data_IF_881332764801
#
_entry.id   IF_881332764801
#
_cell.length_a   1.000
_cell.length_b   1.000
_cell.length_c   1.000
_cell.angle_alpha   90.00
_cell.angle_beta   90.00
_cell.angle_gamma   90.00
#
_symmetry.space_group_name_H-M   'P 1'
#
loop_
_entity.id
_entity.type
_entity.pdbx_description
1 polymer ?
#
# COMPACT_ATOMS: atom_id res chain seq x y z
N UNK A 1 -12.71 8.88 47.30
CA UNK A 1 -12.65 8.77 45.73
C UNK A 1 -12.44 7.13 44.85
N UNK A 2 -13.48 7.60 44.44
CA UNK A 2 -14.00 5.91 43.52
C UNK A 2 -13.06 5.77 42.44
N UNK A 3 -12.21 4.94 42.43
CA UNK A 3 -10.89 4.46 41.67
C UNK A 3 -11.84 4.15 40.56
N UNK A 4 -11.82 4.48 39.19
CA UNK A 4 -12.45 4.14 37.99
C UNK A 4 -11.63 2.62 38.05
N UNK A 5 -12.52 1.69 37.35
CA UNK A 5 -11.99 0.87 36.47
C UNK A 5 -10.84 1.09 35.99
N UNK A 6 -9.76 0.51 35.68
CA UNK A 6 -8.46 0.18 34.80
C UNK A 6 -9.62 -0.62 33.74
N UNK A 7 -9.36 0.17 32.78
CA UNK A 7 -10.19 -0.22 31.31
C UNK A 7 -9.33 -1.50 31.21
N UNK A 8 -10.19 -2.52 30.40
CA UNK A 8 -9.45 -3.96 30.42
C UNK A 8 -8.16 -4.07 29.29
N UNK A 9 -7.30 -4.01 29.30
CA UNK A 9 -6.73 -4.04 28.37
C UNK A 9 -6.07 -5.22 27.58
N UNK A 10 -6.31 -5.32 26.11
CA UNK A 10 -5.94 -6.48 25.38
C UNK A 10 -4.75 -6.22 24.65
N UNK A 11 -3.56 -7.40 24.95
CA UNK A 11 -2.91 -7.00 23.87
C UNK A 11 -3.07 -8.18 22.70
N UNK A 12 -2.50 -7.66 21.13
CA UNK A 12 -2.72 -8.17 19.96
C UNK A 12 -2.10 -8.28 19.33
N UNK A 13 -1.60 -9.11 17.99
CA UNK A 13 -0.85 -8.81 17.19
C UNK A 13 -0.75 -7.28 16.74
N UNK A 14 0.67 -6.83 16.48
CA UNK A 14 0.71 -5.62 15.84
C UNK A 14 0.30 -5.17 14.72
N UNK A 15 -0.40 -4.17 14.59
CA UNK A 15 -0.66 -3.51 13.21
C UNK A 15 0.84 -3.07 12.54
N UNK A 16 0.51 -3.40 11.09
CA UNK A 16 1.39 -3.24 10.41
C UNK A 16 0.53 -2.33 9.18
N UNK A 17 1.17 -1.72 8.83
CA UNK A 17 0.55 -1.01 7.23
C UNK A 17 1.61 -1.04 6.18
N UNK A 18 0.77 -2.32 5.52
CA UNK A 18 1.73 -2.94 4.26
C UNK A 18 1.94 -1.98 3.19
N UNK A 19 1.55 -0.81 3.12
CA UNK A 19 1.00 0.15 1.80
C UNK A 19 1.26 1.57 2.83
N UNK A 20 2.03 2.51 2.65
CA UNK A 20 2.07 3.95 2.95
C UNK A 20 3.26 4.45 2.45
N UNK A 21 3.22 5.77 2.38
CA UNK A 21 4.42 6.79 1.83
C UNK A 21 4.86 7.57 3.02
N UNK A 22 5.05 7.24 4.12
CA UNK A 22 5.34 8.14 5.41
C UNK A 22 6.58 8.61 5.12
N UNK A 23 7.73 8.24 4.35
CA UNK A 23 8.64 9.17 4.01
C UNK A 23 8.74 10.81 3.13
N UNK A 24 7.73 10.06 2.59
CA UNK A 24 6.66 11.64 1.59
C UNK A 24 6.25 12.68 2.70
N UNK A 25 5.17 11.89 3.36
CA UNK A 25 4.88 12.94 4.41
C UNK A 25 6.05 13.37 5.31
N UNK A 26 6.86 13.19 5.55
CA UNK A 26 8.05 13.45 6.81
C UNK A 26 8.58 14.53 5.95
N UNK A 27 8.77 14.34 4.61
CA UNK A 27 9.87 15.33 3.80
C UNK A 27 8.80 16.49 3.35
N UNK A 28 7.36 16.54 3.48
CA UNK A 28 6.25 17.85 3.12
C UNK A 28 6.15 17.57 2.24
N UNK A 29 6.57 16.46 1.19
CA UNK A 29 5.85 16.67 -0.59
C UNK A 29 4.48 16.53 -0.83
N UNK A 30 3.86 17.50 -0.78
CA UNK A 30 2.11 17.56 -1.45
C UNK A 30 1.90 16.24 -2.74
N UNK A 31 0.38 15.54 -2.76
CA UNK A 31 -0.20 15.49 -3.66
C UNK A 31 -0.88 16.37 -4.56
N UNK A 32 -0.86 16.44 -6.23
CA UNK A 32 -1.69 17.11 -7.34
C UNK A 32 -2.65 17.33 -6.29
N UNK A 33 -3.33 18.64 -6.28
CA UNK A 33 -4.25 19.19 -5.14
C UNK A 33 -5.53 18.59 -6.12
N UNK A 34 -5.61 18.06 -7.17
CA UNK A 34 -7.01 17.89 -8.30
C UNK A 34 -7.19 16.94 -9.09
N UNK A 35 -7.89 15.81 -9.29
CA UNK A 35 -8.36 14.91 -10.28
C UNK A 35 -7.91 15.80 -11.76
N UNK A 36 -7.73 16.83 -11.82
CA UNK A 36 -7.48 17.19 -12.83
C UNK A 36 -5.62 17.73 -13.69
N UNK A 37 -5.51 18.10 -12.45
CA UNK A 37 -3.95 18.31 -12.01
C UNK A 37 -3.28 16.63 -12.25
N UNK A 38 -3.54 15.57 -11.69
CA UNK A 38 -3.47 14.62 -11.77
C UNK A 38 -3.45 13.78 -13.05
N UNK A 39 -4.61 13.88 -13.72
CA UNK A 39 -5.14 13.69 -14.94
C UNK A 39 -3.87 14.44 -16.14
N UNK A 40 -4.17 15.95 -16.09
CA UNK A 40 -3.18 16.20 -16.84
C UNK A 40 -1.34 15.85 -16.88
N UNK A 41 -0.68 15.83 -15.26
CA UNK A 41 0.11 15.28 -15.27
C UNK A 41 0.45 14.14 -15.82
N UNK A 42 -0.46 13.04 -15.80
CA UNK A 42 -0.37 11.75 -16.21
C UNK A 42 -0.18 11.39 -18.18
N UNK A 43 -0.91 12.54 -18.30
CA UNK A 43 -1.03 12.60 -19.86
C UNK A 43 0.16 13.37 -20.28
N UNK A 44 0.65 13.88 -19.35
CA UNK A 44 1.90 14.37 -20.61
C UNK A 44 3.69 13.75 -19.90
N UNK A 45 3.45 12.89 -18.99
CA UNK A 45 4.31 11.82 -19.28
C UNK A 45 3.83 10.17 -19.86
N UNK A 46 2.53 10.54 -20.33
CA UNK A 46 2.26 9.14 -21.24
C UNK A 46 3.09 8.80 -22.65
N UNK A 47 4.11 7.74 -22.66
CA UNK A 47 4.75 7.43 -23.88
C UNK A 47 6.52 7.86 -23.68
N UNK A 48 6.44 8.62 -21.89
CA UNK A 48 7.84 8.51 -22.10
C UNK A 48 8.39 7.42 -21.58
N UNK A 49 7.63 6.02 -21.22
CA UNK A 49 7.71 5.08 -20.76
C UNK A 49 8.71 5.09 -19.44
N UNK A 50 8.41 6.46 -19.03
CA UNK A 50 8.35 6.66 -17.17
C UNK A 50 7.18 6.52 -16.40
N UNK A 51 7.07 6.43 -15.21
CA UNK A 51 5.77 6.74 -14.11
C UNK A 51 5.82 7.92 -13.88
N UNK A 52 4.39 8.39 -13.98
CA UNK A 52 4.36 9.66 -13.55
C UNK A 52 4.71 9.87 -12.47
N UNK A 53 4.47 8.71 -11.62
CA UNK A 53 5.19 8.88 -10.28
C UNK A 53 6.67 8.81 -10.13
N UNK A 54 7.78 8.37 -10.63
CA UNK A 54 8.93 8.61 -11.06
C UNK A 54 9.57 9.93 -10.91
N UNK A 55 8.44 10.69 -11.49
CA UNK A 55 9.27 12.07 -12.19
C UNK A 55 8.76 13.17 -11.36
N UNK A 56 7.28 12.61 -10.40
CA UNK A 56 6.66 14.02 -9.43
C UNK A 56 7.59 14.18 -8.05
N UNK A 57 8.28 13.60 -7.68
CA UNK A 57 8.99 13.82 -6.41
C UNK A 57 10.54 13.73 -6.65
N UNK A 58 11.17 15.28 -6.78
CA UNK A 58 12.34 15.60 -6.59
C UNK A 58 12.65 15.50 -4.88
N UNK A 59 13.57 14.32 -4.33
CA UNK A 59 13.60 14.33 -2.95
C UNK A 59 13.81 15.98 -2.63
N UNK A 60 13.53 16.10 -1.48
CA UNK A 60 13.08 17.66 -1.53
C UNK A 60 14.67 17.92 -0.63
N UNK A 61 15.09 19.49 -0.65
CA UNK A 61 16.11 19.63 -0.70
C UNK A 61 16.23 20.08 0.95
N UNK A 62 15.84 19.11 1.69
CA UNK A 62 16.29 19.24 3.07
C UNK A 62 17.25 18.61 3.51
N UNK A 63 17.67 19.52 4.31
CA UNK A 63 19.16 19.11 5.35
C UNK A 63 18.86 18.32 6.20
N UNK A 64 19.92 17.35 5.91
CA UNK A 64 19.66 15.85 6.91
C UNK A 64 19.03 15.92 8.57
N UNK A 65 19.22 16.77 9.36
CA UNK A 65 18.85 16.96 10.43
C UNK A 65 17.07 17.73 10.78
N UNK A 66 16.68 18.25 9.60
CA UNK A 66 15.48 18.34 9.36
C UNK A 66 14.73 17.02 8.87
N UNK A 67 15.37 16.41 8.50
CA UNK A 67 14.72 15.51 8.13
C UNK A 67 14.93 14.13 9.04
N UNK A 68 15.98 13.96 9.66
CA UNK A 68 15.54 13.20 10.99
C UNK A 68 14.65 13.45 11.67
N UNK A 69 14.43 15.05 12.60
CA UNK A 69 13.48 15.42 12.99
C UNK A 69 11.74 15.15 12.64
N UNK A 70 11.49 15.08 11.04
CA UNK A 70 10.17 15.04 10.74
C UNK A 70 10.28 13.46 10.49
N UNK A 71 10.63 12.73 10.55
CA UNK A 71 11.06 11.28 10.37
C UNK A 71 10.71 10.99 11.93
N UNK A 72 11.20 11.01 13.12
CA UNK A 72 10.95 10.99 14.10
C UNK A 72 9.26 11.22 14.81
N UNK A 73 9.30 12.17 14.39
CA UNK A 73 7.31 12.90 14.73
C UNK A 73 6.57 11.79 13.42
N UNK A 74 6.90 11.88 12.54
CA UNK A 74 6.24 10.47 11.62
C UNK A 74 6.03 9.56 12.01
N UNK A 75 7.41 8.60 12.38
CA UNK A 75 7.26 7.60 13.31
C UNK A 75 6.79 7.01 14.32
N UNK A 76 6.81 8.68 15.42
CA UNK A 76 6.14 8.99 16.45
C UNK A 76 4.57 8.66 16.26
N UNK A 77 4.10 9.55 15.06
CA UNK A 77 2.57 8.95 15.21
C UNK A 77 2.29 8.10 14.68
N UNK A 78 2.68 7.32 14.03
CA UNK A 78 2.30 6.14 13.48
C UNK A 78 2.32 4.87 14.88
N UNK A 79 2.96 4.68 15.69
CA UNK A 79 3.07 4.34 16.85
C UNK A 79 1.78 4.52 17.58
N UNK A 80 1.77 6.18 17.88
CA UNK A 80 0.70 6.55 18.43
C UNK A 80 -0.72 6.21 18.31
N UNK A 81 -0.72 5.96 16.25
CA UNK A 81 -2.01 5.33 16.05
C UNK A 81 -2.21 3.83 16.16
N UNK A 82 -1.38 3.07 16.43
CA UNK A 82 -1.48 2.02 17.07
C UNK A 82 -0.17 0.75 15.43
N UNK A 83 0.34 1.88 15.24
CA UNK A 83 1.54 1.01 14.23
C UNK A 83 2.37 0.37 14.60
N UNK A 84 2.92 -0.60 14.80
CA UNK A 84 4.24 -1.42 14.59
C UNK A 84 5.54 -1.58 13.74
N UNK A 85 4.49 -1.69 12.70
CA UNK A 85 5.22 -1.76 11.14
C UNK A 85 4.77 -0.94 10.46
N UNK A 86 5.54 -0.24 9.50
CA UNK A 86 5.19 0.48 8.29
C UNK A 86 5.74 -0.09 7.20
N UNK A 87 5.54 -0.33 5.88
CA UNK A 87 5.92 -0.31 4.62
C UNK A 87 5.83 0.76 3.87
N UNK A 88 7.21 1.25 3.62
CA UNK A 88 7.14 2.43 2.48
C UNK A 88 7.60 1.94 1.26
N UNK A 89 6.31 2.00 0.54
CA UNK A 89 5.89 1.94 -0.83
C UNK A 89 6.62 2.82 -1.97
N UNK A 90 8.05 3.47 -1.99
CA UNK A 90 8.66 3.88 -3.22
C UNK A 90 9.33 4.96 -2.29
N UNK A 91 10.46 4.80 -1.78
CA UNK A 91 11.52 5.38 -1.46
C UNK A 91 12.57 5.93 -2.39
N UNK A 92 12.19 7.36 -2.41
CA UNK A 92 12.65 8.30 -3.66
C UNK A 92 14.22 9.19 -3.55
N UNK A 93 15.12 8.67 -2.85
CA UNK A 93 16.36 9.19 -2.22
C UNK A 93 17.25 8.59 -0.79
N UNK A 94 18.09 8.42 -1.25
CA UNK A 94 19.14 7.30 -0.31
C UNK A 94 19.31 8.49 1.08
N UNK A 95 19.14 9.76 1.55
CA UNK A 95 18.81 10.38 2.16
C UNK A 95 17.83 9.83 3.52
N UNK A 96 16.91 9.67 3.14
CA UNK A 96 15.71 8.88 3.74
C UNK A 96 16.24 7.63 4.74
N UNK A 97 17.05 6.78 4.02
CA UNK A 97 17.95 5.74 4.70
C UNK A 97 18.87 6.12 5.38
N UNK A 98 19.80 7.23 5.10
CA UNK A 98 20.75 7.59 5.90
C UNK A 98 20.22 7.83 7.12
N UNK A 99 18.99 9.11 7.00
CA UNK A 99 18.42 9.59 8.32
C UNK A 99 17.74 8.88 9.57
N UNK A 100 17.35 7.49 8.69
CA UNK A 100 16.64 6.38 9.30
C UNK A 100 17.68 5.72 10.57
N UNK A 101 19.19 5.62 9.34
CA UNK A 101 19.98 5.09 9.76
C UNK A 101 20.60 5.72 11.54
N UNK A 102 20.55 7.42 11.29
CA UNK A 102 20.78 7.84 12.12
C UNK A 102 20.12 8.02 13.61
N UNK A 103 18.45 8.16 13.25
CA UNK A 103 17.68 7.82 14.13
C UNK A 103 17.81 6.29 14.99
N UNK A 104 17.92 5.87 14.44
CA UNK A 104 18.00 4.28 15.30
C UNK A 104 19.53 3.65 15.62
N UNK A 105 20.53 4.16 15.20
CA UNK A 105 21.81 4.63 15.93
C UNK A 105 21.55 5.96 17.85
N UNK A 106 20.57 6.31 17.76
CA UNK A 106 20.01 6.47 19.13
C UNK A 106 19.40 6.01 20.13
N UNK A 107 18.78 5.42 19.45
CA UNK A 107 17.81 4.27 20.24
C UNK A 107 16.81 3.19 19.03
N UNK A 108 16.14 2.26 19.93
CA UNK A 108 14.71 1.70 19.63
C UNK A 108 13.96 2.79 18.46
N UNK A 109 13.17 1.89 17.24
CA UNK A 109 12.58 3.67 16.48
C UNK A 109 10.84 3.05 17.25
N UNK A 110 10.08 3.80 17.32
CA UNK A 110 8.70 3.67 17.40
C UNK A 110 7.75 3.08 16.69
N UNK A 111 8.33 2.27 15.70
CA UNK A 111 7.80 1.27 14.61
C UNK A 111 9.00 0.67 13.86
N UNK A 112 9.27 -0.39 13.30
CA UNK A 112 9.90 -0.32 12.49
C UNK A 112 9.45 -0.32 10.88
N UNK A 113 10.65 -0.01 9.67
CA UNK A 113 10.28 0.56 8.21
C UNK A 113 10.60 -0.55 8.01
N UNK A 114 9.60 -1.28 6.63
CA UNK A 114 9.91 -1.98 5.73
C UNK A 114 10.06 -1.46 4.49
N UNK A 115 11.32 -0.95 3.61
CA UNK A 115 10.93 0.20 2.12
C UNK A 115 11.30 -0.72 1.36
N UNK A 116 10.51 -0.23 0.17
CA UNK A 116 10.63 -0.89 -1.17
C UNK A 116 10.56 0.68 -1.73
N UNK A 117 11.87 0.26 -2.72
CA UNK A 117 13.18 1.73 -3.46
C UNK A 117 11.88 1.96 -5.06
N UNK A 118 11.95 3.19 -5.32
CA UNK A 118 11.00 3.31 -6.52
C UNK A 118 12.02 3.06 -7.54
N UNK A 119 11.27 2.36 -8.74
CA UNK A 119 11.52 2.02 -9.44
C UNK A 119 12.96 2.84 -10.55
N UNK A 120 12.73 4.10 -10.16
CA UNK A 120 13.65 5.31 -11.05
C UNK A 120 14.61 5.25 -9.80
N UNK A 121 14.73 5.42 -8.83
CA UNK A 121 16.05 5.22 -8.26
C UNK A 121 16.63 4.25 -8.21
N UNK A 122 15.79 3.27 -8.06
CA UNK A 122 17.14 1.54 -8.41
C UNK A 122 17.71 1.88 -9.77
N UNK A 123 17.02 2.38 -10.82
CA UNK A 123 17.52 2.25 -11.86
C UNK A 123 18.82 3.13 -11.90
N UNK A 124 18.22 3.99 -11.30
CA UNK A 124 19.33 5.48 -11.21
C UNK A 124 20.76 5.04 -10.64
N UNK A 125 20.49 4.13 -9.56
CA UNK A 125 21.73 3.64 -8.76
C UNK A 125 22.15 2.12 -9.55
N UNK A 126 21.56 1.68 -9.65
CA UNK A 126 22.48 0.34 -10.47
C UNK A 126 21.99 -1.10 -9.60
N UNK A 127 22.34 -2.07 -10.15
CA UNK A 127 21.91 -3.51 -9.26
C UNK A 127 23.39 -3.33 -7.81
N UNK A 128 24.02 -2.89 -8.08
CA UNK A 128 25.46 -3.18 -7.21
C UNK A 128 25.55 -2.01 -5.80
N UNK A 129 24.81 -0.58 -5.99
CA UNK A 129 24.66 -0.03 -4.94
C UNK A 129 23.22 -0.77 -4.46
N UNK A 130 22.09 -0.82 -4.87
CA UNK A 130 21.14 -1.75 -4.30
C UNK A 130 21.54 -2.95 -3.64
N UNK A 131 22.06 -3.65 -3.98
CA UNK A 131 22.85 -4.33 -2.75
C UNK A 131 23.46 -4.57 -2.17
N UNK A 132 24.59 -3.21 -2.18
CA UNK A 132 25.12 -2.75 -1.25
C UNK A 132 24.75 -2.10 -0.34
N UNK A 133 23.50 -1.10 -0.14
CA UNK A 133 22.52 -0.68 0.50
C UNK A 133 21.60 -1.44 1.06
N UNK A 134 21.07 -2.80 0.52
CA UNK A 134 20.30 -4.00 1.69
C UNK A 134 21.18 -4.04 2.27
N UNK A 135 22.52 -4.77 2.01
CA UNK A 135 23.19 -5.54 3.10
C UNK A 135 23.20 -5.28 4.74
N UNK A 136 23.25 -4.06 5.52
CA UNK A 136 23.36 -3.87 6.18
C UNK A 136 22.15 -2.28 6.69
N UNK A 137 20.96 -2.27 7.45
CA UNK A 137 19.95 -0.91 7.71
C UNK A 137 19.64 -1.37 8.89
N UNK A 138 20.44 -2.17 10.34
CA UNK A 138 20.50 -2.47 11.12
C UNK A 138 18.75 -2.75 11.82
N UNK A 139 18.60 -2.75 13.04
CA UNK A 139 17.50 -4.06 13.66
C UNK A 139 16.30 -3.17 13.28
N UNK A 140 15.74 -1.67 12.59
CA UNK A 140 14.63 -1.31 12.84
C UNK A 140 14.27 -0.87 11.19
N UNK A 141 15.27 -1.20 10.14
CA UNK A 141 14.67 -0.87 9.02
C UNK A 141 15.30 -2.05 8.05
N UNK A 142 14.34 -2.27 7.26
CA UNK A 142 14.62 -3.18 5.93
C UNK A 142 14.48 -2.77 4.68
N UNK A 143 15.59 -2.90 4.04
CA UNK A 143 15.46 -2.71 2.16
C UNK A 143 14.95 -4.08 1.90
N UNK A 144 13.67 -4.04 1.41
CA UNK A 144 13.09 -5.19 0.85
C UNK A 144 13.26 -5.40 -0.44
N UNK A 145 12.52 -4.09 -1.15
CA UNK A 145 12.20 -4.60 -2.59
C UNK A 145 12.34 -3.06 -3.71
N UNK A 146 11.39 -3.08 -4.68
CA UNK A 146 11.46 -2.16 -5.47
C UNK A 146 9.78 -2.28 -6.18
N UNK A 147 9.65 -1.07 -5.87
CA UNK A 147 8.35 -0.27 -6.54
C UNK A 147 8.30 0.16 -7.54
N UNK A 148 7.33 -0.96 -8.34
CA UNK A 148 7.05 -0.27 -9.23
C UNK A 148 5.31 0.62 -9.60
N UNK A 149 5.46 1.41 -11.36
CA UNK A 149 4.16 1.51 -11.29
C UNK A 149 3.47 1.37 -12.93
N UNK A 150 1.98 0.70 -13.30
CA UNK A 150 1.86 -0.03 -14.22
C UNK A 150 0.63 0.73 -15.14
N UNK A 151 -0.41 2.12 -14.19
CA UNK A 151 -1.22 3.08 -14.46
C UNK A 151 -1.21 4.08 -13.90
N UNK A 152 -2.18 4.49 -13.64
CA UNK A 152 -2.67 5.42 -12.56
C UNK A 152 -3.87 5.32 -12.23
N UNK A 153 -4.68 6.37 -11.77
CA UNK A 153 -5.53 6.34 -10.55
C UNK A 153 -7.14 6.30 -11.16
N UNK A 154 -8.23 5.84 -10.28
CA UNK A 154 -9.53 5.51 -11.18
C UNK A 154 -10.49 6.87 -11.08
N UNK A 155 -10.31 7.19 -9.79
CA UNK A 155 -11.04 9.10 -10.17
C UNK A 155 -10.38 9.98 -11.01
N UNK A 156 -9.30 9.91 -11.07
CA UNK A 156 -8.70 10.95 -12.29
C UNK A 156 -8.97 10.18 -13.75
N UNK A 157 -10.45 9.19 -14.00
CA UNK A 157 -9.86 8.33 -15.21
C UNK A 157 -8.36 8.01 -16.14
N UNK A 158 -7.43 7.77 -15.17
CA UNK A 158 -6.16 7.83 -15.32
C UNK A 158 -5.72 6.38 -15.79
N UNK A 159 -6.33 5.17 -14.48
CA UNK A 159 -6.01 4.23 -14.67
C UNK A 159 -6.68 3.23 -15.87
N UNK A 160 -5.60 1.87 -16.13
CA UNK A 160 -5.43 1.34 -17.35
C UNK A 160 -6.90 0.35 -17.51
N UNK A 161 -7.53 0.96 -18.42
CA UNK A 161 -9.12 -0.13 -18.73
C UNK A 161 -8.96 -1.38 -19.84
N UNK A 162 -9.60 -2.43 -19.93
CA UNK A 162 -9.81 -2.96 -20.96
C UNK A 162 -10.83 -2.69 -21.91
N UNK A 163 -11.76 -1.62 -21.47
CA UNK A 163 -12.68 -0.81 -22.12
C UNK A 163 -13.01 0.39 -21.19
N UNK A 164 -13.47 1.20 -22.47
CA UNK A 164 -13.15 3.05 -22.14
C UNK A 164 -14.13 3.13 -20.99
N UNK A 165 -13.93 3.89 -20.47
CA UNK A 165 -14.56 4.57 -18.94
C UNK A 165 -16.34 5.08 -19.80
N UNK A 166 -17.02 4.59 -18.33
CA UNK A 166 -18.07 4.88 -18.89
C UNK A 166 -18.97 6.08 -19.04
N UNK A 167 -18.09 7.36 -18.47
CA UNK A 167 -18.42 9.18 -18.48
C UNK A 167 -17.41 9.74 -19.01
N UNK A 168 -16.26 9.23 -19.70
CA UNK A 168 -15.27 9.40 -20.82
C UNK A 168 -14.64 8.95 -21.72
N UNK A 169 -14.92 9.36 -22.93
CA UNK A 169 -13.86 8.38 -24.10
C UNK A 169 -11.74 8.31 -23.69
N UNK A 170 -11.93 7.15 -23.74
CA UNK A 170 -10.29 6.46 -23.56
C UNK A 170 -10.36 5.36 -22.30
N UNK A 171 -9.40 4.68 -22.26
CA UNK A 171 -8.95 3.77 -21.49
C UNK A 171 -8.20 4.25 -20.51
N UNK A 172 -7.81 4.80 -20.00
CA UNK A 172 -6.70 5.25 -18.96
C UNK A 172 -5.35 5.08 -19.96
N UNK A 173 -4.27 5.11 -19.07
CA UNK A 173 -2.95 5.20 -19.84
C UNK A 173 -2.03 3.95 -18.99
N UNK A 174 -1.59 3.13 -20.06
CA UNK A 174 -0.82 2.66 -19.10
C UNK A 174 0.90 2.97 -19.60
N UNK A 175 1.72 2.69 -18.80
CA UNK A 175 3.01 3.46 -18.58
C UNK A 175 4.11 2.58 -18.99
N UNK A 176 4.11 1.21 -19.25
CA UNK A 176 4.46 0.18 -19.74
C UNK A 176 3.68 -0.66 -20.58
N UNK A 177 4.48 -1.47 -21.48
CA UNK A 177 3.75 -3.18 -22.36
C UNK A 177 4.46 -3.61 -20.93
N UNK A 178 3.89 -5.03 -21.40
CA UNK A 178 4.16 -6.30 -20.42
C UNK A 178 6.07 -6.42 -20.52
N UNK A 179 6.52 -6.74 -21.61
CA UNK A 179 7.82 -7.01 -21.76
C UNK A 179 8.81 -6.04 -21.73
N UNK A 180 8.65 -4.78 -21.47
CA UNK A 180 9.24 -3.49 -21.06
C UNK A 180 9.32 -3.54 -19.24
N UNK A 181 8.25 -4.30 -18.95
CA UNK A 181 8.12 -3.64 -17.52
C UNK A 181 8.87 -5.16 -17.05
N UNK A 182 8.99 -6.55 -17.17
CA UNK A 182 9.62 -7.88 -17.19
C UNK A 182 11.15 -7.50 -16.82
N UNK A 183 11.81 -7.03 -18.80
CA UNK A 183 12.99 -6.74 -18.48
C UNK A 183 13.38 -5.36 -17.70
N UNK A 184 12.68 -4.77 -16.73
CA UNK A 184 13.19 -4.05 -15.85
C UNK A 184 13.23 -4.81 -14.49
N UNK A 185 12.40 -5.85 -14.46
CA UNK A 185 12.04 -6.86 -12.95
C UNK A 185 12.87 -8.18 -12.72
N UNK A 186 13.05 -8.53 -14.00
CA UNK A 186 13.56 -9.48 -13.97
C UNK A 186 14.94 -9.51 -13.51
N UNK A 187 16.11 -8.63 -13.71
CA UNK A 187 17.25 -8.67 -12.82
C UNK A 187 17.49 -7.99 -11.38
N UNK A 188 16.20 -7.28 -11.10
CA UNK A 188 15.90 -7.62 -9.14
C UNK A 188 15.74 -8.75 -8.98
N UNK A 189 14.58 -9.41 -9.56
CA UNK A 189 14.18 -11.05 -8.96
C UNK A 189 15.01 -11.79 -9.45
N UNK A 190 15.94 -11.89 -10.23
CA UNK A 190 17.19 -12.66 -10.09
C UNK A 190 17.70 -12.78 -8.82
N UNK A 191 18.39 -11.21 -8.33
CA UNK A 191 18.90 -11.28 -6.91
C UNK A 191 17.93 -11.05 -5.34
N UNK A 192 16.84 -11.53 -5.65
CA UNK A 192 16.03 -12.12 -4.61
C UNK A 192 15.27 -10.79 -3.85
N UNK A 193 15.14 -9.53 -4.54
CA UNK A 193 14.82 -8.40 -4.68
C UNK A 193 13.32 -8.36 -4.76
N UNK A 194 12.32 -8.33 -3.73
CA UNK A 194 11.00 -7.90 -3.70
C UNK A 194 10.41 -7.17 -4.71
N UNK A 195 9.22 -8.07 -5.46
CA UNK A 195 8.46 -7.04 -6.54
C UNK A 195 7.13 -6.13 -6.24
N UNK A 196 7.17 -5.02 -6.40
CA UNK A 196 5.68 -4.41 -5.73
C UNK A 196 5.03 -3.97 -7.08
N UNK A 197 3.94 -3.59 -7.59
CA UNK A 197 3.68 -2.96 -8.90
C UNK A 197 2.21 -2.08 -8.59
N UNK A 198 1.64 -1.40 -8.73
CA UNK A 198 1.07 -0.45 -8.70
C UNK A 198 -0.02 -0.81 -9.85
N UNK A 199 -1.06 -1.44 -9.87
CA UNK A 199 -2.26 -1.56 -10.52
C UNK A 199 -3.22 -1.67 -10.26
N UNK A 200 -4.48 -0.50 -10.86
CA UNK A 200 -5.59 -0.29 -10.31
C UNK A 200 -6.89 -0.82 -11.49
N UNK A 201 -6.32 -0.40 -12.84
CA UNK A 201 -7.10 -1.22 -14.01
C UNK A 201 -6.81 -2.66 -14.14
N UNK A 202 -8.21 -2.78 -14.70
CA UNK A 202 -8.31 -4.43 -15.03
C UNK A 202 -6.83 -4.48 -16.16
N UNK A 203 -6.99 -4.11 -17.20
CA UNK A 203 -5.48 -3.60 -18.17
C UNK A 203 -4.19 -3.50 -18.00
N UNK A 204 -4.70 -3.01 -16.91
CA UNK A 204 -2.78 -2.62 -15.57
C UNK A 204 -2.32 -4.15 -15.21
N UNK A 205 -3.44 -4.69 -14.46
CA UNK A 205 -3.00 -5.97 -13.46
C UNK A 205 -3.05 -7.18 -14.28
N UNK A 206 -3.68 -7.25 -15.40
CA UNK A 206 -3.61 -8.14 -16.78
C UNK A 206 -1.78 -7.92 -17.21
N UNK A 207 -1.52 -6.61 -17.80
CA UNK A 207 0.11 -6.25 -18.14
C UNK A 207 0.73 -6.93 -17.07
N UNK A 208 0.73 -6.51 -15.56
CA UNK A 208 1.91 -6.77 -14.38
C UNK A 208 1.61 -8.38 -14.57
N UNK A 209 0.54 -8.78 -14.48
CA UNK A 209 0.16 -10.39 -14.52
C UNK A 209 1.42 -11.36 -15.81
N UNK A 210 1.82 -10.86 -16.78
CA UNK A 210 2.27 -10.96 -17.84
C UNK A 210 3.45 -10.66 -17.85
N UNK A 211 3.73 -9.62 -17.27
CA UNK A 211 5.15 -8.99 -16.56
C UNK A 211 5.80 -9.86 -15.94
N UNK A 212 5.05 -10.14 -14.84
CA UNK A 212 5.37 -11.21 -14.02
C UNK A 212 5.75 -12.89 -14.84
N UNK A 213 5.00 -13.45 -15.50
CA UNK A 213 5.34 -14.27 -15.74
C UNK A 213 6.67 -14.63 -16.98
N UNK A 214 6.43 -13.13 -17.94
CA UNK A 214 7.87 -13.00 -18.74
C UNK A 214 8.77 -12.61 -17.71
N UNK A 215 9.17 -12.22 -16.39
CA UNK A 215 10.58 -11.86 -16.06
C UNK A 215 10.69 -13.40 -14.71
N UNK A 216 9.55 -14.46 -14.92
CA UNK A 216 10.33 -15.16 -14.15
C UNK A 216 10.00 -16.14 -14.87
N UNK A 217 10.35 -16.28 -16.23
CA UNK A 217 10.36 -17.47 -17.26
C UNK A 217 9.48 -18.11 -17.22
N UNK A 218 8.10 -18.22 -16.99
CA UNK A 218 6.39 -18.87 -16.81
C UNK A 218 6.72 -19.88 -15.67
N UNK A 219 8.28 -19.66 -14.40
CA UNK A 219 8.22 -20.21 -13.69
C UNK A 219 7.22 -20.27 -12.48
N UNK A 220 6.10 -21.01 -12.25
CA UNK A 220 4.83 -20.56 -11.26
C UNK A 220 5.56 -20.83 -10.23
N UNK A 221 6.66 -21.56 -9.41
CA UNK A 221 7.10 -21.75 -8.50
C UNK A 221 8.12 -21.00 -7.94
N UNK A 222 9.05 -20.16 -9.03
CA UNK A 222 9.78 -18.59 -8.52
C UNK A 222 8.45 -17.73 -8.32
N UNK A 223 7.65 -17.67 -9.38
CA UNK A 223 6.74 -16.10 -9.03
C UNK A 223 6.12 -16.56 -7.54
N UNK A 224 5.53 -17.90 -7.36
CA UNK A 224 5.28 -18.07 -6.02
C UNK A 224 6.25 -17.93 -4.94
N UNK A 225 7.21 -18.45 -4.77
CA UNK A 225 8.35 -18.40 -3.94
C UNK A 225 8.68 -16.89 -3.84
N UNK A 226 8.95 -16.23 -4.54
CA UNK A 226 9.05 -14.42 -4.37
C UNK A 226 7.75 -13.75 -4.22
N UNK A 227 6.71 -14.16 -4.08
CA UNK A 227 5.08 -13.69 -3.94
C UNK A 227 5.18 -12.02 -4.33
N UNK A 228 5.75 -12.08 -5.74
CA UNK A 228 4.98 -10.31 -6.06
C UNK A 228 3.94 -9.88 -6.03
N UNK A 229 4.13 -8.46 -5.45
CA UNK A 229 3.01 -7.79 -5.19
C UNK A 229 2.35 -6.65 -5.89
N UNK A 230 0.76 -6.83 -6.23
CA UNK A 230 -0.08 -6.31 -6.96
C UNK A 230 -0.71 -5.25 -6.01
N UNK A 231 -0.41 -4.02 -6.08
CA UNK A 231 -0.91 -2.86 -5.04
C UNK A 231 -1.88 -2.37 -5.75
N UNK A 232 -3.11 -2.12 -4.93
CA UNK A 232 -4.47 -1.77 -5.17
C UNK A 232 -4.88 -2.78 -6.00
N UNK A 233 -5.16 -3.58 -6.63
CA UNK A 233 -5.82 -4.12 -7.54
C UNK A 233 -7.44 -4.05 -7.41
N UNK A 234 -7.83 -2.65 -7.66
CA UNK A 234 -8.83 -2.32 -7.72
C UNK A 234 -10.44 -2.82 -8.20
N UNK A 235 -10.00 -2.72 -9.83
CA UNK A 235 -10.74 -3.65 -10.92
C UNK A 235 -10.96 -5.17 -11.54
N UNK A 236 -10.93 -5.65 -11.08
CA UNK A 236 -10.85 -7.30 -11.25
C UNK A 236 -11.76 -7.71 -11.96
N UNK A 237 -11.74 -8.92 -13.23
CA UNK A 237 -12.56 -9.66 -13.84
C UNK A 237 -12.72 -11.37 -12.93
N UNK A 238 -13.33 -12.14 -13.15
CA UNK A 238 -12.89 -13.27 -12.50
C UNK A 238 -11.21 -14.11 -12.53
N UNK A 239 -11.54 -13.52 -14.55
CA UNK A 239 -10.47 -14.54 -15.10
C UNK A 239 -8.89 -13.95 -14.25
N UNK A 240 -9.04 -12.54 -13.71
CA UNK A 240 -7.73 -12.28 -13.72
C UNK A 240 -7.62 -12.28 -11.96
N UNK A 241 -8.71 -12.77 -11.11
CA UNK A 241 -8.65 -13.01 -9.77
C UNK A 241 -8.13 -14.86 -9.76
N UNK A 242 -8.65 -15.72 -10.54
CA UNK A 242 -7.83 -16.89 -11.39
C UNK A 242 -5.98 -17.01 -11.43
N UNK A 243 -5.91 -16.00 -12.47
CA UNK A 243 -4.79 -15.62 -12.63
C UNK A 243 -3.78 -15.22 -11.63
N UNK A 244 -4.47 -14.81 -11.03
CA UNK A 244 -3.35 -14.09 -9.75
C UNK A 244 -3.40 -15.26 -8.62
N UNK A 245 -4.23 -15.66 -8.44
CA UNK A 245 -4.06 -17.11 -7.57
C UNK A 245 -3.38 -18.31 -8.22
N UNK A 246 -3.26 -18.71 -9.42
CA UNK A 246 -2.30 -19.64 -9.82
C UNK A 246 -1.26 -19.35 -9.89
N UNK A 247 -0.34 -17.64 -10.19
CA UNK A 247 0.78 -17.16 -10.12
C UNK A 247 1.00 -17.07 -8.69
N UNK A 248 0.21 -17.34 -7.71
CA UNK A 248 0.46 -17.27 -6.68
C UNK A 248 1.10 -15.92 -5.87
N UNK A 249 0.54 -14.85 -6.58
CA UNK A 249 0.56 -12.77 -6.18
C UNK A 249 0.01 -12.57 -4.93
N UNK A 250 0.31 -11.69 -4.88
CA UNK A 250 -0.14 -11.00 -2.99
C UNK A 250 -1.08 -9.82 -4.08
N UNK A 251 -2.10 -9.19 -3.20
CA UNK A 251 -3.01 -8.07 -3.64
C UNK A 251 -2.87 -7.72 -2.26
N UNK A 252 -2.09 -5.97 -2.23
CA UNK A 252 -2.11 -5.04 -1.24
C UNK A 252 -3.20 -4.04 -1.79
N UNK A 253 -4.14 -4.33 -0.68
CA UNK A 253 -5.65 -3.27 -0.84
C UNK A 253 -5.39 -2.25 0.19
N UNK A 254 -6.25 -1.30 -0.22
CA UNK A 254 -6.23 -0.12 0.40
C UNK A 254 -7.96 0.27 0.60
N UNK A 255 -8.67 0.22 2.33
CA UNK A 255 -9.39 -0.47 2.46
C UNK A 255 -10.12 1.03 2.69
N UNK A 256 -9.74 2.06 2.64
CA UNK A 256 -10.28 3.17 2.67
C UNK A 256 -10.54 4.04 1.17
N UNK A 257 -10.27 3.34 -0.03
CA UNK A 257 -10.21 3.67 -1.60
C UNK A 257 -12.01 3.14 -1.87
N UNK A 258 -12.09 1.89 -1.23
CA UNK A 258 -13.42 1.25 -1.57
C UNK A 258 -14.51 2.10 -0.91
N UNK A 259 -14.59 2.89 -0.33
CA UNK A 259 -15.30 4.00 0.99
C UNK A 259 -14.97 5.43 0.06
N UNK A 260 -14.12 5.87 0.06
CA UNK A 260 -13.38 7.13 -0.66
C UNK A 260 -13.95 7.49 -2.40
N UNK A 261 -13.82 6.07 -3.23
CA UNK A 261 -14.05 6.10 -4.71
C UNK A 261 -15.71 5.78 -4.95
N UNK A 262 -16.42 5.47 -3.43
CA UNK A 262 -18.03 4.72 -3.62
C UNK A 262 -18.80 5.22 -4.74
N UNK A 263 -18.64 6.92 -4.47
CA UNK A 263 -19.30 7.71 -5.69
C UNK A 263 -18.76 7.94 -7.03
N UNK A 264 -17.62 7.42 -7.17
CA UNK A 264 -16.97 7.85 -8.73
C UNK A 264 -17.47 6.46 -9.57
N UNK A 265 -17.87 4.44 -8.75
CA UNK A 265 -17.42 3.99 -9.44
C UNK A 265 -18.45 3.58 -10.50
N UNK A 266 -19.69 4.03 -10.31
CA UNK A 266 -20.76 3.71 -11.24
C UNK A 266 -20.35 4.74 -12.05
N UNK A 267 -20.04 6.53 -12.01
CA UNK A 267 -20.08 6.80 -13.26
C UNK A 267 -18.63 6.73 -14.02
N UNK A 268 -17.78 5.75 -13.27
CA UNK A 268 -16.38 5.97 -14.04
C UNK A 268 -16.43 4.64 -15.10
N UNK A 269 -16.75 3.42 -14.24
CA UNK A 269 -16.95 2.07 -14.79
C UNK A 269 -18.27 1.49 -15.23
N UNK A 270 -19.34 2.15 -15.38
CA UNK A 270 -20.67 1.92 -15.50
C UNK A 270 -21.26 0.78 -14.65
N UNK A 271 -22.83 0.24 -14.21
CA UNK A 271 -23.05 -0.56 -13.79
C UNK A 271 -22.65 -2.35 -13.41
N UNK A 272 -22.15 -2.70 -14.49
CA UNK A 272 -21.26 -3.68 -14.89
C UNK A 272 -19.99 -4.09 -13.74
N UNK A 273 -18.91 -2.92 -14.68
CA UNK A 273 -17.68 -2.97 -14.04
C UNK A 273 -17.72 -2.49 -12.46
N UNK A 274 -18.21 -1.65 -12.45
CA UNK A 274 -18.58 -0.98 -11.08
C UNK A 274 -18.65 -2.34 -10.03
N UNK A 275 -19.84 -3.30 -9.95
CA UNK A 275 -19.84 -4.32 -9.48
C UNK A 275 -18.43 -5.30 -9.49
N UNK A 276 -17.28 -5.60 -10.34
CA UNK A 276 -16.47 -5.95 -9.85
C UNK A 276 -15.23 -5.04 -9.26
N UNK A 277 -15.43 -3.77 -9.03
CA UNK A 277 -14.67 -3.09 -8.28
C UNK A 277 -14.05 -3.48 -6.83
N UNK A 278 -13.25 -3.44 -6.27
CA UNK A 278 -12.85 -3.75 -5.28
C UNK A 278 -13.31 -5.53 -5.02
N UNK A 279 -13.23 -6.03 -5.28
CA UNK A 279 -13.38 -7.80 -5.32
C UNK A 279 -12.99 -8.62 -4.33
N UNK A 280 -12.56 -7.99 -2.98
CA UNK A 280 -11.67 -8.45 -1.97
C UNK A 280 -12.61 -9.74 -1.30
N UNK A 281 -13.77 -10.32 -1.42
CA UNK A 281 -13.93 -10.92 -1.03
C UNK A 281 -13.84 -12.55 -1.53
N UNK A 282 -14.13 -11.61 -2.93
CA UNK A 282 -13.49 -12.66 -3.87
C UNK A 282 -12.60 -13.74 -4.36
N UNK A 283 -11.27 -12.27 -4.05
CA UNK A 283 -9.67 -12.65 -4.00
C UNK A 283 -9.42 -13.75 -2.77
N UNK A 284 -10.07 -13.20 -1.67
CA UNK A 284 -10.39 -13.96 -0.49
C UNK A 284 -10.73 -15.12 -0.93
N UNK A 285 -11.79 -15.66 -1.26
CA UNK A 285 -12.70 -17.06 -1.97
C UNK A 285 -11.95 -17.80 -2.44
N UNK A 286 -11.13 -16.64 -3.74
CA UNK A 286 -10.22 -18.05 -4.40
C UNK A 286 -8.84 -17.89 -4.00
N UNK A 287 -8.62 -17.59 -2.41
CA UNK A 287 -7.49 -17.80 -2.08
C UNK A 287 -5.96 -17.09 -2.15
N UNK A 288 -6.18 -15.93 -3.23
CA UNK A 288 -5.09 -14.88 -3.22
C UNK A 288 -4.76 -13.87 -2.02
N UNK A 289 -3.18 -14.47 -1.62
CA UNK A 289 -2.54 -13.90 -0.46
C UNK A 289 -3.16 -12.32 -0.44
N UNK A 290 -3.08 -11.64 0.64
CA UNK A 290 -3.48 -10.02 0.70
C UNK A 290 -2.94 -9.70 2.15
N UNK A 291 -2.59 -8.69 1.42
CA UNK A 291 -2.42 -7.72 2.73
C UNK A 291 -3.55 -6.53 2.32
N UNK A 292 -3.29 -5.35 3.57
CA UNK A 292 -3.67 -4.60 3.60
C UNK A 292 -3.04 -2.90 4.01
N UNK A 293 -3.17 -2.32 3.14
CA UNK A 293 -2.62 -0.83 3.93
C UNK A 293 -3.09 0.51 3.53
N UNK A 294 -2.76 1.63 3.92
CA UNK A 294 -3.40 3.01 4.17
C UNK A 294 -3.15 3.62 3.20
N UNK A 295 -2.32 3.25 2.34
CA UNK A 295 -1.55 4.52 1.33
C UNK A 295 -1.41 5.95 1.45
N UNK A 296 -1.15 6.10 2.94
CA UNK A 296 -1.02 7.37 3.68
C UNK A 296 -0.16 8.37 3.10
N UNK A 297 0.06 9.23 2.57
CA UNK A 297 -1.16 10.32 2.84
C UNK A 297 -2.40 10.31 2.23
N UNK A 298 -2.77 9.56 1.17
CA UNK A 298 -3.61 9.65 0.11
C UNK A 298 -4.85 9.84 1.15
N UNK A 299 -4.61 8.66 2.22
CA UNK A 299 -5.82 8.00 2.88
C UNK A 299 -5.11 8.45 4.52
N UNK A 300 -5.87 7.74 5.62
CA UNK A 300 -5.86 8.56 6.91
C UNK A 300 -5.12 6.69 7.39
N UNK A 301 -3.75 7.19 8.31
CA UNK A 301 -3.08 6.61 9.04
C UNK A 301 -3.63 5.82 9.76
N UNK A 302 -4.66 5.52 10.48
CA UNK A 302 -5.21 5.02 11.72
C UNK A 302 -5.66 3.89 10.94
N UNK A 303 -5.11 2.87 12.01
CA UNK A 303 -5.61 1.41 11.30
C UNK A 303 -6.99 1.01 11.55
N UNK A 304 -7.62 1.65 12.89
CA UNK A 304 -8.50 1.08 13.26
C UNK A 304 -9.87 1.54 12.37
N UNK A 305 -9.76 2.63 11.94
CA UNK A 305 -10.93 3.40 11.44
C UNK A 305 -10.68 2.98 9.93
N UNK A 306 -9.47 2.26 9.30
CA UNK A 306 -9.42 1.39 7.71
C UNK A 306 -9.86 -0.21 8.59
N UNK A 307 -9.86 -0.35 9.51
CA UNK A 307 -10.39 -1.87 10.01
C UNK A 307 -11.94 -2.05 9.72
N UNK A 308 -12.42 -0.97 10.52
CA UNK A 308 -13.55 -0.62 10.30
C UNK A 308 -14.52 -0.70 9.35
N UNK A 309 -13.58 0.08 8.07
CA UNK A 309 -14.31 0.28 6.84
C UNK A 309 -14.09 -1.12 5.76
N UNK A 310 -13.05 -2.06 6.10
CA UNK A 310 -13.26 -3.40 5.69
C UNK A 310 -14.19 -4.39 6.09
N UNK A 311 -14.98 -4.04 7.61
CA UNK A 311 -15.99 -4.80 8.02
C UNK A 311 -17.42 -3.94 8.01
N UNK A 312 -17.26 -3.10 8.29
CA UNK A 312 -18.82 -2.43 7.87
C UNK A 312 -19.28 -2.07 6.59
N UNK A 313 -18.10 -1.29 6.01
CA UNK A 313 -18.06 -0.79 4.77
C UNK A 313 -17.64 0.87 4.82
N UNK A 314 -17.68 1.28 6.43
CA UNK A 314 -17.80 2.52 6.87
C UNK A 314 -16.75 2.84 8.02
N UNK A 315 -16.53 3.79 8.31
CA UNK A 315 -16.61 3.89 9.88
C UNK A 315 -16.85 5.29 10.35
N UNK A 316 -17.60 5.35 11.68
CA UNK A 316 -18.23 6.34 12.23
C UNK A 316 -17.02 7.42 13.09
N UNK A 317 -15.66 6.23 13.56
CA UNK A 317 -15.06 7.44 14.40
C UNK A 317 -14.98 8.41 14.09
N UNK A 318 -14.95 9.77 15.05
CA UNK A 318 -15.00 11.24 14.88
C UNK A 318 -13.69 11.77 14.17
N UNK A 319 -13.69 12.63 13.13
CA UNK A 319 -12.45 12.49 12.07
C UNK A 319 -12.51 11.66 11.20
N UNK A 320 -12.88 10.60 10.92
CA UNK A 320 -12.74 9.49 9.67
C UNK A 320 -13.87 9.39 8.97
N UNK A 321 -15.41 9.92 9.34
CA UNK A 321 -16.36 9.24 8.53
C UNK A 321 -16.17 9.74 6.74
N UNK A 322 -16.77 9.44 6.26
CA UNK A 322 -16.93 9.59 4.67
C UNK A 322 -18.22 9.56 4.21
N UNK A 323 -18.78 9.82 3.39
CA UNK A 323 -20.10 10.21 2.62
C UNK A 323 -20.44 9.05 1.69
N UNK A 324 -19.39 8.18 1.47
CA UNK A 324 -19.44 6.59 0.86
C UNK A 324 -19.61 5.71 1.69
N UNK A 325 -19.95 4.86 1.33
CA UNK A 325 -20.21 3.63 2.08
C UNK A 325 -19.45 2.02 1.05
N UNK A 326 -18.33 1.68 1.16
CA UNK A 326 -17.72 0.42 0.96
C UNK A 326 -18.58 -0.60 -0.08
N UNK A 327 -18.61 -0.82 -1.50
CA UNK A 327 -19.25 -2.03 -1.97
C UNK A 327 -19.31 -3.49 -1.49
N UNK A 328 -20.77 -4.03 -0.99
CA UNK A 328 -20.37 -5.24 -0.55
C UNK A 328 -19.43 -6.28 -0.89
N UNK A 329 -19.03 -6.53 -1.90
CA UNK A 329 -17.81 -7.60 -1.82
C UNK A 329 -16.47 -6.90 -1.95
N UNK A 330 -16.60 -5.69 -1.45
CA UNK A 330 -14.74 -4.80 -0.52
C UNK A 330 -15.22 -5.04 0.87
N UNK A 331 -16.24 -5.81 1.75
CA UNK A 331 -16.51 -6.07 3.22
C UNK A 331 -16.06 -7.30 2.93
N UNK A 332 -15.01 -7.53 4.63
CA UNK A 332 -14.29 -8.69 4.91
C UNK A 332 -15.09 -9.34 6.49
N UNK A 333 -14.35 -10.38 7.16
CA UNK A 333 -15.03 -11.00 8.37
C UNK A 333 -13.72 -10.33 9.21
N UNK A 334 -14.10 -9.78 10.36
CA UNK A 334 -13.25 -9.04 11.45
C UNK A 334 -11.80 -9.63 11.70
N UNK A 335 -12.34 -11.24 11.44
CA UNK A 335 -10.98 -11.69 11.88
C UNK A 335 -9.95 -12.06 10.39
N UNK A 336 -10.61 -12.17 9.03
CA UNK A 336 -9.75 -11.63 8.11
C UNK A 336 -8.95 -10.51 7.95
N UNK A 337 -9.74 -8.99 7.66
CA UNK A 337 -9.55 -7.61 8.27
C UNK A 337 -8.62 -7.13 8.84
N UNK A 338 -8.59 -8.28 10.28
CA UNK A 338 -7.54 -7.64 11.10
C UNK A 338 -6.35 -8.76 10.79
N UNK A 339 -6.24 -9.90 10.10
CA UNK A 339 -5.63 -10.87 10.04
C UNK A 339 -4.66 -10.30 8.71
N UNK A 340 -5.18 -9.03 7.50
CA UNK A 340 -4.35 -8.49 6.81
C UNK A 340 -3.42 -7.06 7.02
N UNK A 341 -3.62 -6.59 8.45
CA UNK A 341 -3.42 -5.55 8.55
C UNK A 341 -2.61 -5.69 9.78
N UNK A 342 -2.60 -7.23 10.08
CA UNK A 342 -1.23 -7.23 11.22
C UNK A 342 -0.20 -8.31 11.22
N UNK A 343 0.78 -8.13 11.65
CA UNK A 343 2.41 -8.79 11.48
C UNK A 343 2.48 -9.04 13.20
N UNK A 344 2.31 -10.47 13.50
CA UNK A 344 2.88 -10.87 14.72
C UNK A 344 4.30 -11.04 15.18
N UNK A 345 4.85 -10.82 14.12
CA UNK A 345 6.60 -10.86 13.91
C UNK A 345 6.93 -9.25 14.27
N UNK A 346 6.07 -8.20 13.89
CA UNK A 346 6.26 -7.18 13.93
C UNK A 346 6.38 -6.52 15.79
N UNK A 347 5.43 -7.13 16.35
CA UNK A 347 5.23 -6.64 17.92
C UNK A 347 3.61 -6.79 18.35
N UNK A 348 3.06 -5.85 19.06
CA UNK A 348 2.30 -5.88 19.85
C UNK A 348 1.51 -4.52 19.93
N UNK A 349 0.27 -4.45 19.63
CA UNK A 349 -0.78 -3.28 20.10
C UNK A 349 -1.49 -3.46 21.23
N UNK A 350 -1.32 -2.41 22.10
CA UNK A 350 -2.28 -2.45 23.16
C UNK A 350 -3.22 -1.84 22.98
N UNK A 351 -4.91 -2.51 22.69
CA UNK A 351 -6.05 -1.75 22.59
C UNK A 351 -6.69 -1.74 23.97
N UNK A 352 -7.95 -1.69 23.95
CA UNK A 352 -8.98 -1.51 24.87
C UNK A 352 -10.31 -2.56 24.81
N UNK A 353 -9.99 -3.07 23.42
CA UNK A 353 -10.76 -4.33 23.27
C UNK A 353 -10.10 -5.25 21.93
N UNK A 354 -10.13 -6.46 21.54
CA UNK A 354 -9.87 -7.36 20.29
C UNK A 354 -11.05 -6.96 19.29
N UNK A 355 -10.33 -6.15 18.37
CA UNK A 355 -11.67 -5.92 17.18
C UNK A 355 -12.37 -7.16 16.64
N UNK A 356 -11.76 -8.36 16.99
CA UNK A 356 -12.45 -9.78 16.83
C UNK A 356 -13.59 -10.29 17.42
N UNK A 357 -13.37 -9.68 18.70
CA UNK A 357 -14.30 -10.09 20.17
C UNK A 357 -15.56 -9.18 19.65
N UNK A 358 -15.55 -7.82 19.64
CA UNK A 358 -16.47 -6.78 19.43
C UNK A 358 -17.15 -7.08 18.62
N UNK A 359 -18.56 -6.73 18.66
CA UNK A 359 -19.41 -6.29 17.33
C UNK A 359 -18.98 -5.57 16.41
N UNK A 360 -19.44 -5.95 15.19
CA UNK A 360 -18.30 -4.82 13.91
C UNK A 360 -18.76 -3.25 14.19
N UNK A 361 -20.11 -3.12 14.76
CA UNK A 361 -20.45 -1.48 15.07
C UNK A 361 -19.06 -0.93 16.00
N UNK A 362 -18.92 -1.57 16.64
CA UNK A 362 -18.08 -1.48 17.72
C UNK A 362 -16.73 -1.15 17.61
N UNK A 363 -15.79 -1.45 17.00
CA UNK A 363 -14.74 -1.61 16.03
C UNK A 363 -14.29 0.22 16.11
N UNK A 364 -15.36 1.27 15.92
CA UNK A 364 -14.71 2.27 15.82
C UNK A 364 -14.50 3.19 17.49
N UNK A 365 -15.33 2.63 18.14
CA UNK A 365 -14.97 2.43 19.75
C UNK A 365 -13.68 2.23 20.28
N UNK A 366 -12.87 1.56 19.48
CA UNK A 366 -11.61 0.85 20.63
C UNK A 366 -10.48 1.78 20.18
N UNK A 367 -9.76 2.09 21.69
CA UNK A 367 -8.96 2.66 21.64
C UNK A 367 -7.73 1.96 21.61
N UNK A 368 -6.97 2.88 21.09
CA UNK A 368 -4.86 2.34 21.28
C UNK A 368 -4.78 2.82 22.72
N UNK A 369 -4.05 2.10 23.29
CA UNK A 369 -3.35 2.57 24.39
C UNK A 369 -1.41 2.50 24.47
N UNK A 370 -1.12 1.50 23.19
CA UNK A 370 0.27 1.59 22.91
C UNK A 370 0.35 0.83 22.36
N UNK A 371 1.84 0.55 21.69
CA UNK A 371 2.62 -0.23 20.74
C UNK A 371 3.65 -0.77 21.75
N UNK A 372 4.18 -1.66 20.89
CA UNK A 372 5.10 -2.48 21.81
C UNK A 372 5.96 -3.29 20.21
N UNK A 373 6.87 -2.67 19.71
CA UNK A 373 7.42 -2.99 18.64
C UNK A 373 8.54 -4.11 18.90
N UNK A 374 8.55 -4.63 17.46
CA UNK A 374 9.95 -5.82 17.76
C UNK A 374 10.57 -5.47 16.55
N UNK A 375 12.63 -5.81 16.56
CA UNK A 375 12.90 -5.33 15.63
C UNK A 375 12.59 -6.55 14.90
N UNK A 376 13.00 -6.44 12.91
CA UNK A 376 13.05 -7.68 12.37
C UNK A 376 13.96 -8.71 12.55
#
# INVERSE_FOLDING_TARGET
>A
MQTSPTAAQVSVPGFADHHAHLLRDAAGVAFPPTPHAVRAFHQSVAGQGRSPMDVLDPVPDVSLPALDGRLAAALTRAAAAGLVEITEMGMRGWAYLDALAALQAGGPLPCRVRIYVASGLAEQSGLAELDARRADNGPWVRLDGVKFYADGWLVPRTCALCEDFADTAGRGTLFSDASALARRIQPLAQRGWRIATHAIGDRAVATVLDAYDLAFDSDRAAIAAAAPRIEHASVLSAELIDRMTDAGTVACIQPSFAVTDAGELRPALGPARAACAYPWMHLARAGVAMLAGTDYPIEVLEPLPSLARLVNGESRRPGFTTTGTAPEQARLTAHLAFSLMTDPAAGQTLLSADPRAVPAAEIDEIDVLGTRPAPF
#
